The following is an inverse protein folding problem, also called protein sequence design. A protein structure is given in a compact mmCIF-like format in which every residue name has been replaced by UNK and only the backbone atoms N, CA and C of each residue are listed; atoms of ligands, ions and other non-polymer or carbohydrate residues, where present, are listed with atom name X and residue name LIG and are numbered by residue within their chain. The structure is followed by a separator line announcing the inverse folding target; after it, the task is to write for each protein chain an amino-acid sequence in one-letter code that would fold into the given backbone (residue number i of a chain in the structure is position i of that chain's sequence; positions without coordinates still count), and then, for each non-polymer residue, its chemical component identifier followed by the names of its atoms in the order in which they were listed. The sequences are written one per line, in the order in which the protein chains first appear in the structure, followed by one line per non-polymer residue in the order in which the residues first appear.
data_IF_790071081253
#
_entry.id   IF_790071081253
#
_cell.length_a   1.000
_cell.length_b   1.000
_cell.length_c   1.000
_cell.angle_alpha   90.00
_cell.angle_beta   90.00
_cell.angle_gamma   90.00
#
_symmetry.space_group_name_H-M   'P 1'
#
loop_
_entity.id
_entity.type
_entity.pdbx_description
1 polymer ?
#
# COMPACT_ATOMS: atom_id res chain seq x y z
N UNK A 1 0.73 -37.37 -42.52
CA UNK A 1 -0.26 -36.11 -42.24
C UNK A 1 -0.74 -35.68 -40.56
N UNK A 2 -0.87 -36.28 -39.84
CA UNK A 2 -1.16 -36.28 -38.30
C UNK A 2 -0.20 -35.41 -37.82
N UNK A 3 1.35 -35.74 -37.98
CA UNK A 3 2.29 -35.55 -37.11
C UNK A 3 2.68 -33.87 -37.70
N UNK A 4 2.49 -33.39 -38.85
CA UNK A 4 2.29 -31.84 -39.30
C UNK A 4 1.56 -31.06 -38.41
N UNK A 5 0.51 -31.67 -37.77
CA UNK A 5 -0.50 -30.80 -37.48
C UNK A 5 -0.35 -30.61 -36.39
N UNK A 6 -0.08 -31.80 -35.29
CA UNK A 6 0.95 -31.41 -34.11
C UNK A 6 1.91 -30.89 -33.82
N UNK A 7 2.81 -30.55 -35.02
CA UNK A 7 4.12 -30.07 -34.65
C UNK A 7 3.50 -28.11 -34.52
N UNK A 8 1.91 -27.55 -35.28
CA UNK A 8 1.62 -26.64 -35.20
C UNK A 8 0.86 -26.31 -34.52
N UNK A 9 0.32 -27.29 -33.38
CA UNK A 9 -0.65 -27.17 -32.39
C UNK A 9 0.12 -26.92 -30.75
N UNK A 10 1.70 -27.05 -30.78
CA UNK A 10 2.72 -27.01 -30.01
C UNK A 10 2.99 -26.07 -29.62
N UNK A 11 3.76 -25.11 -30.17
CA UNK A 11 3.67 -23.49 -30.22
C UNK A 11 2.72 -22.66 -29.71
N UNK A 12 1.43 -23.18 -30.78
CA UNK A 12 0.55 -22.17 -30.37
C UNK A 12 -0.33 -22.27 -28.87
N UNK A 13 -0.07 -23.59 -28.01
CA UNK A 13 -0.31 -23.82 -26.95
C UNK A 13 0.80 -23.40 -26.09
N UNK A 14 2.32 -23.45 -26.31
CA UNK A 14 3.30 -23.16 -25.46
C UNK A 14 3.05 -21.32 -25.15
N UNK A 15 2.56 -20.47 -26.29
CA UNK A 15 2.29 -19.02 -26.85
C UNK A 15 1.39 -18.87 -25.43
N UNK A 16 -0.05 -19.32 -25.82
CA UNK A 16 -0.83 -19.21 -24.67
C UNK A 16 -0.45 -19.48 -23.33
N UNK A 17 0.69 -19.85 -22.42
CA UNK A 17 1.15 -20.39 -21.46
C UNK A 17 1.92 -18.67 -20.93
N UNK A 18 2.71 -18.50 -22.06
CA UNK A 18 3.24 -17.27 -22.09
C UNK A 18 2.79 -15.55 -21.86
N UNK A 19 1.33 -15.76 -22.15
CA UNK A 19 0.37 -14.64 -21.69
C UNK A 19 -0.45 -15.13 -20.40
N UNK A 20 -0.01 -15.67 -20.06
CA UNK A 20 -0.87 -15.70 -18.25
C UNK A 20 0.26 -15.01 -17.29
N UNK A 21 1.26 -14.63 -17.20
CA UNK A 21 2.42 -14.15 -16.77
C UNK A 21 2.27 -12.38 -16.44
N UNK A 22 1.07 -11.81 -15.82
CA UNK A 22 0.63 -10.40 -15.92
C UNK A 22 0.30 -10.54 -14.05
N UNK A 23 1.57 -10.83 -13.11
CA UNK A 23 1.88 -10.36 -11.71
C UNK A 23 2.21 -8.54 -11.95
N UNK A 24 1.30 -8.09 -11.99
CA UNK A 24 1.33 -6.54 -11.89
C UNK A 24 1.49 -6.34 -10.89
N UNK A 25 2.72 -5.74 -10.08
CA UNK A 25 2.86 -5.66 -8.29
C UNK A 25 1.64 -4.16 -8.14
N UNK A 26 1.26 -4.80 -6.95
CA UNK A 26 -0.21 -4.40 -6.33
C UNK A 26 0.73 -2.59 -5.82
N UNK A 27 0.30 -1.65 -6.56
CA UNK A 27 0.24 -0.09 -5.55
C UNK A 27 0.12 -0.13 -4.07
N UNK A 28 -0.46 -0.55 -3.79
CA UNK A 28 -1.15 -1.24 -2.48
C UNK A 28 -0.37 -2.06 -1.70
N UNK A 29 0.00 -2.08 -0.85
CA UNK A 29 1.22 -2.99 0.14
C UNK A 29 0.57 -2.83 1.55
N UNK A 30 0.18 -3.78 2.12
CA UNK A 30 0.34 -4.07 3.34
C UNK A 30 0.84 -4.80 4.58
N UNK A 31 1.40 -4.15 5.15
CA UNK A 31 2.37 -4.15 5.99
C UNK A 31 2.08 -4.29 7.22
N UNK A 32 3.28 -5.26 7.68
CA UNK A 32 2.36 -5.92 9.00
C UNK A 32 2.56 -5.18 10.04
N UNK A 33 2.15 -5.10 11.13
CA UNK A 33 2.53 -4.58 12.53
C UNK A 33 3.58 -5.82 13.36
N UNK A 34 4.45 -5.32 13.49
CA UNK A 34 5.51 -5.76 14.56
C UNK A 34 6.15 -5.53 15.64
N UNK A 35 5.28 -4.05 16.01
CA UNK A 35 5.28 -3.07 17.29
C UNK A 35 5.71 -1.84 16.79
N UNK A 36 5.93 -1.57 15.28
CA UNK A 36 6.02 -0.11 14.96
C UNK A 36 5.21 0.90 14.81
N UNK A 37 3.97 0.62 15.25
CA UNK A 37 2.59 1.13 15.26
C UNK A 37 1.75 0.73 16.43
N UNK A 38 0.64 1.18 16.89
CA UNK A 38 0.05 0.90 17.56
C UNK A 38 -0.67 -0.52 17.71
N UNK A 39 -0.61 -1.27 18.80
CA UNK A 39 -0.38 -2.58 18.90
C UNK A 39 -1.85 -3.31 18.82
N UNK A 40 -2.69 -2.16 18.61
CA UNK A 40 -4.42 -2.63 17.90
C UNK A 40 -4.29 -2.87 16.51
N UNK A 41 -3.43 -2.13 16.00
CA UNK A 41 -2.88 -2.20 14.14
C UNK A 41 -2.67 -3.35 13.54
N UNK A 42 -2.88 -4.42 12.79
CA UNK A 42 -2.41 -5.86 12.35
C UNK A 42 -1.71 -5.43 10.93
N UNK A 43 -2.58 -4.13 10.41
CA UNK A 43 -1.67 -3.87 8.76
C UNK A 43 -2.35 -2.50 8.35
N UNK A 44 -0.81 -1.75 7.86
CA UNK A 44 -1.12 -0.50 7.57
C UNK A 44 -0.83 -1.07 6.52
N UNK A 45 -1.44 -0.13 5.38
CA UNK A 45 -0.87 0.07 3.89
C UNK A 45 -1.30 1.91 3.48
N UNK A 46 -0.32 2.26 2.52
CA UNK A 46 0.02 3.58 2.18
C UNK A 46 -0.76 3.60 1.09
N UNK A 47 -1.74 4.78 0.70
CA UNK A 47 -2.57 5.03 -0.34
C UNK A 47 -1.85 6.26 -0.86
N UNK A 48 -2.39 7.06 -1.82
CA UNK A 48 -1.80 8.10 -2.66
C UNK A 48 -2.54 9.47 -1.84
N UNK A 49 -3.05 9.09 -1.11
CA UNK A 49 -4.01 10.29 -0.17
C UNK A 49 -3.51 10.39 1.44
N UNK A 50 -3.38 9.28 1.80
CA UNK A 50 -3.21 8.99 3.03
C UNK A 50 -2.80 7.34 3.27
N UNK A 51 -3.31 6.99 4.38
CA UNK A 51 -3.27 5.80 5.54
C UNK A 51 -4.17 5.30 5.90
N UNK A 52 -4.25 3.98 5.57
CA UNK A 52 -5.06 3.37 6.37
C UNK A 52 -4.62 1.98 7.03
N UNK A 53 -5.36 2.11 8.41
CA UNK A 53 -4.64 0.96 9.09
C UNK A 53 -6.01 -0.05 10.05
N UNK A 54 -6.06 -0.93 9.43
CA UNK A 54 -6.44 -2.52 10.09
C UNK A 54 -6.41 -2.84 11.04
N UNK A 55 -7.59 -3.03 11.76
CA UNK A 55 -7.12 -3.57 13.45
C UNK A 55 -8.40 -4.69 12.86
N UNK A 56 -8.79 -5.80 14.28
CA UNK A 56 -9.73 -6.78 14.01
C UNK A 56 -11.34 -6.45 13.64
N UNK A 57 -11.53 -5.39 13.87
CA UNK A 57 -13.05 -4.82 13.74
C UNK A 57 -12.84 -3.11 13.62
N UNK A 58 -12.13 -2.60 13.15
CA UNK A 58 -12.30 -1.42 12.93
C UNK A 58 -10.86 -1.04 11.62
N UNK A 59 -11.68 0.04 10.52
CA UNK A 59 -10.32 0.50 10.05
C UNK A 59 -10.35 1.51 9.80
N UNK A 60 -8.96 2.95 10.27
CA UNK A 60 -8.82 3.74 10.55
C UNK A 60 -8.24 4.40 9.63
N UNK A 61 -8.85 5.42 8.64
CA UNK A 61 -8.43 5.98 7.66
C UNK A 61 -8.04 7.42 7.99
N UNK A 62 -6.50 7.70 7.76
CA UNK A 62 -5.95 9.05 7.77
C UNK A 62 -5.96 9.52 6.56
N UNK A 63 -6.64 10.63 6.05
CA UNK A 63 -6.45 11.35 5.01
C UNK A 63 -6.35 12.34 4.44
N UNK A 64 -5.49 13.41 3.32
CA UNK A 64 -5.29 14.65 3.28
C UNK A 64 -6.51 15.20 2.74
N UNK A 65 -7.03 16.49 3.29
CA UNK A 65 -7.77 17.51 2.42
C UNK A 65 -7.34 17.44 0.75
N UNK A 66 -8.28 16.61 -0.04
CA UNK A 66 -8.07 16.46 -1.08
C UNK A 66 -8.25 17.91 -1.78
N UNK A 67 -8.09 19.79 -1.80
CA UNK A 67 -8.22 20.72 -2.10
C UNK A 67 -6.87 21.08 -1.60
N UNK A 68 -6.17 20.77 -0.24
CA UNK A 68 -4.73 21.09 0.02
C UNK A 68 -3.90 20.46 -0.95
N UNK A 69 -3.93 19.21 -1.13
CA UNK A 69 -3.10 18.12 -2.29
C UNK A 69 -2.98 18.32 -3.72
N UNK A 70 -4.41 18.73 -4.23
CA UNK A 70 -4.58 19.71 -5.41
C UNK A 70 -3.66 20.67 -5.63
N UNK A 71 -3.99 21.75 -4.48
CA UNK A 71 -2.57 23.25 -4.95
C UNK A 71 -1.94 23.10 -4.85
N UNK A 72 -0.85 21.49 -3.32
CA UNK A 72 0.51 21.13 -3.73
C UNK A 72 0.83 20.42 -5.04
N UNK A 73 -0.22 19.75 -5.52
CA UNK A 73 0.50 19.79 -7.06
C UNK A 73 0.32 20.59 -8.08
N UNK A 74 -0.36 21.57 -8.15
CA UNK A 74 -0.26 22.88 -8.57
C UNK A 74 1.16 23.83 -8.35
N UNK A 75 1.37 24.04 -7.44
CA UNK A 75 2.90 24.38 -6.86
C UNK A 75 3.86 23.46 -7.57
N UNK A 76 3.81 22.00 -7.27
CA UNK A 76 5.25 21.30 -7.88
C UNK A 76 5.39 21.38 -9.40
N UNK A 77 4.04 21.28 -10.40
CA UNK A 77 4.25 21.84 -11.45
C UNK A 77 4.62 22.76 -12.09
N UNK A 78 3.44 24.00 -11.07
CA UNK A 78 3.88 25.67 -11.52
C UNK A 78 5.14 26.45 -11.06
N UNK A 79 6.23 26.85 -11.82
CA UNK A 79 7.64 27.25 -11.23
C UNK A 79 7.17 28.73 -10.67
N UNK A 80 6.08 29.58 -11.50
CA UNK A 80 5.54 31.10 -10.72
C UNK A 80 4.96 30.50 -9.23
N UNK A 81 4.10 29.79 -9.07
CA UNK A 81 3.46 29.04 -8.28
C UNK A 81 4.67 28.98 -7.24
N UNK A 82 5.84 28.25 -7.10
CA UNK A 82 6.66 28.07 -6.31
C UNK A 82 7.44 29.00 -5.92
N UNK A 83 8.49 29.59 -6.96
CA UNK A 83 8.73 30.80 -6.80
C UNK A 83 7.76 31.64 -5.41
N UNK A 84 6.73 31.54 -5.65
CA UNK A 84 6.03 32.71 -4.57
C UNK A 84 5.51 32.21 -3.55
N UNK A 85 5.66 30.87 -3.26
CA UNK A 85 5.17 30.24 -2.07
C UNK A 85 6.50 30.34 -0.92
N UNK A 86 7.56 30.34 -2.01
CA UNK A 86 9.38 30.80 -1.47
C UNK A 86 9.62 28.86 -0.46
N UNK A 87 10.30 29.69 0.83
CA UNK A 87 10.96 28.45 1.42
C UNK A 87 9.67 28.25 2.79
N UNK A 88 8.71 28.97 2.74
CA UNK A 88 7.79 28.77 3.52
C UNK A 88 7.04 27.11 3.15
N UNK A 89 6.50 26.61 4.90
CA UNK A 89 6.36 25.49 4.62
C UNK A 89 4.66 25.45 4.45
N UNK A 90 4.41 24.43 3.11
CA UNK A 90 3.27 24.35 2.72
C UNK A 90 2.24 23.54 4.14
N UNK A 91 1.26 24.29 4.70
CA UNK A 91 0.33 23.35 5.43
C UNK A 91 -1.00 22.41 4.15
N UNK A 92 -0.86 21.13 4.87
CA UNK A 92 -1.81 20.38 4.69
C UNK A 92 -2.61 19.67 5.64
N UNK A 93 -4.08 20.62 5.21
CA UNK A 93 -4.78 19.55 6.68
C UNK A 93 -4.97 17.45 6.02
N UNK A 94 -5.60 16.97 7.51
CA UNK A 94 -5.89 15.74 7.48
C UNK A 94 -6.91 15.50 7.97
N UNK A 95 -7.64 14.67 7.95
CA UNK A 95 -8.83 13.86 8.87
C UNK A 95 -8.66 12.52 8.87
N UNK A 96 -9.07 12.08 10.01
CA UNK A 96 -8.70 10.71 10.56
C UNK A 96 -10.59 10.52 10.91
N UNK A 97 -10.83 9.23 10.38
CA UNK A 97 -11.92 8.77 10.31
C UNK A 97 -11.92 6.99 10.77
N UNK A 98 -12.73 6.73 11.61
CA UNK A 98 -13.04 5.45 11.52
C UNK A 98 -13.92 4.93 11.62
N UNK A 99 -13.92 3.34 10.47
CA UNK A 99 -14.85 2.48 10.34
C UNK A 99 -14.79 1.52 11.14
N UNK A 100 -16.26 1.21 12.58
CA UNK A 100 -16.24 0.27 13.10
C UNK A 100 -17.25 -0.93 12.62
N UNK A 101 -16.82 -2.18 12.74
CA UNK A 101 -17.96 -2.87 12.61
C UNK A 101 -18.39 -3.65 13.28
N UNK A 102 -19.90 -2.98 13.63
CA UNK A 102 -20.61 -3.03 15.26
C UNK A 102 -21.12 -4.68 14.82
N UNK A 103 -20.40 -5.91 16.47
CA UNK A 103 -21.48 -7.05 15.99
C UNK A 103 -20.39 -8.14 15.07
N UNK A 104 -19.17 -7.52 14.35
CA UNK A 104 -17.93 -8.82 13.88
C UNK A 104 -17.94 -9.84 14.88
N UNK A 105 -17.29 -10.92 14.48
CA UNK A 105 -16.65 -11.88 14.64
C UNK A 105 -14.79 -11.32 15.19
N UNK A 106 -14.42 -10.89 16.78
CA UNK A 106 -13.17 -11.11 17.36
C UNK A 106 -12.65 -12.07 16.89
N UNK A 107 -13.28 -13.12 16.32
CA UNK A 107 -12.41 -14.22 16.47
C UNK A 107 -11.64 -14.66 14.87
N UNK A 108 -11.74 -14.12 14.28
CA UNK A 108 -11.52 -13.96 12.67
C UNK A 108 -10.39 -13.95 12.57
N UNK A 109 -9.50 -15.22 11.91
CA UNK A 109 -8.33 -15.06 11.44
C UNK A 109 -7.80 -14.40 10.32
N UNK A 110 -6.70 -13.82 10.32
CA UNK A 110 -6.21 -12.56 9.23
C UNK A 110 -5.33 -13.79 8.06
N UNK A 111 -5.59 -13.79 6.90
CA UNK A 111 -4.45 -14.63 6.23
C UNK A 111 -4.03 -13.19 5.17
N UNK A 112 -2.79 -13.02 5.19
CA UNK A 112 -1.93 -12.60 4.37
C UNK A 112 -1.40 -13.29 2.97
N UNK A 113 -1.58 -12.92 1.80
CA UNK A 113 -1.20 -13.95 0.71
C UNK A 113 -0.13 -12.80 -0.25
N UNK A 114 0.96 -13.40 -0.74
CA UNK A 114 2.00 -12.91 -1.83
C UNK A 114 2.45 -11.56 -0.90
N UNK A 115 3.66 -12.42 -0.76
CA UNK A 115 4.60 -11.89 0.69
C UNK A 115 5.50 -10.92 -0.91
N UNK A 116 5.77 -9.46 -0.31
CA UNK A 116 6.66 -8.98 -1.45
C UNK A 116 7.99 -9.49 -1.17
N UNK A 117 9.18 -9.85 -1.88
CA UNK A 117 10.49 -9.93 -1.73
C UNK A 117 11.67 -9.10 -0.88
N UNK A 118 11.11 -8.05 -0.22
CA UNK A 118 12.02 -6.80 0.37
C UNK A 118 11.30 -6.89 1.63
N UNK A 119 11.84 -5.86 2.91
CA UNK A 119 11.46 -5.70 4.04
C UNK A 119 11.26 -4.58 4.11
N UNK A 120 10.93 -3.33 4.93
CA UNK A 120 10.67 -1.94 5.28
C UNK A 120 11.26 -2.52 7.15
N UNK A 121 11.97 -1.27 6.72
CA UNK A 121 12.51 -0.66 8.67
C UNK A 121 12.08 0.25 8.83
N UNK A 122 12.21 0.64 10.21
CA UNK A 122 11.39 1.35 10.63
C UNK A 122 12.09 1.90 11.69
N UNK A 123 12.92 3.18 11.77
CA UNK A 123 13.83 3.77 12.56
C UNK A 123 12.65 5.21 13.14
N UNK A 124 12.16 4.87 13.96
CA UNK A 124 11.53 5.95 14.50
C UNK A 124 12.17 6.77 16.05
N UNK A 125 12.14 8.02 15.97
CA UNK A 125 12.33 8.59 17.29
C UNK A 125 13.65 8.24 17.79
N UNK A 126 14.45 8.78 18.77
CA UNK A 126 15.06 8.39 19.32
C UNK A 126 15.66 7.20 20.31
N UNK A 127 14.30 6.48 20.41
CA UNK A 127 14.03 5.45 21.48
C UNK A 127 14.33 4.03 20.10
N UNK A 128 15.47 3.31 20.50
CA UNK A 128 15.55 2.06 19.57
C UNK A 128 14.47 1.01 19.85
N UNK A 129 14.02 1.08 21.02
CA UNK A 129 13.30 -0.05 21.37
C UNK A 129 11.75 -0.03 20.51
N UNK A 130 11.83 0.81 19.94
CA UNK A 130 10.66 1.58 19.33
C UNK A 130 11.08 1.11 17.45
N UNK A 131 12.53 0.80 17.60
CA UNK A 131 12.97 0.41 16.03
C UNK A 131 12.72 -0.74 15.51
N UNK A 132 12.03 -1.19 13.99
CA UNK A 132 11.60 -2.21 13.93
C UNK A 132 12.55 -2.55 12.52
N UNK A 133 13.31 -4.26 12.19
CA UNK A 133 13.51 -4.36 11.34
C UNK A 133 12.96 -5.91 10.83
N UNK A 134 13.14 -5.69 9.17
CA UNK A 134 12.45 -7.28 8.72
C UNK A 134 10.66 -7.06 8.76
N UNK A 135 10.39 -6.08 8.73
CA UNK A 135 8.33 -5.68 8.67
C UNK A 135 8.49 -6.03 6.90
N UNK A 136 7.45 -7.41 7.12
CA UNK A 136 7.08 -8.06 5.76
C UNK A 136 5.96 -7.17 5.14
N UNK A 137 5.74 -6.99 3.62
CA UNK A 137 4.47 -6.62 3.04
C UNK A 137 3.83 -7.61 2.20
N UNK A 138 2.73 -7.31 2.02
CA UNK A 138 1.83 -8.57 1.18
C UNK A 138 0.83 -7.45 0.39
N UNK A 139 0.39 -8.44 -1.15
CA UNK A 139 -0.32 -7.67 -2.24
C UNK A 139 -1.55 -7.70 -1.65
N UNK A 140 -2.10 -9.04 -0.77
CA UNK A 140 -3.36 -9.39 -0.51
C UNK A 140 -2.91 -9.80 1.06
#
# INVERSE_FOLDING_TARGET
MKIKKIILVIPLLLSLLSLARGDQESDYHFTENKGQLNQKVKYHCKLHIGDVYFEKNQFTFDMYAAEDFDRLDQIRHQPNLRNDFGKNPFKIRKHAYRMKFLGSNLNSEIVSEKKLPYYKNYIKGNNPDNWQSNVSSFEK
#
